data_IF_545502933428
#
_entry.id   IF_545502933428
#
_cell.length_a   1.000
_cell.length_b   1.000
_cell.length_c   1.000
_cell.angle_alpha   90.00
_cell.angle_beta   90.00
_cell.angle_gamma   90.00
#
_symmetry.space_group_name_H-M   'P 1'
#
loop_
_entity.id
_entity.type
_entity.pdbx_description
1 polymer ?
#
# COMPACT_ATOMS: atom_id res chain seq x y z
N UNK A 1 4.31 12.58 20.93
CA UNK A 1 3.48 13.09 20.15
C UNK A 1 3.52 13.54 18.73
N UNK A 2 3.07 14.09 17.90
CA UNK A 2 3.43 14.80 16.99
C UNK A 2 3.34 16.30 16.93
N UNK A 3 2.76 16.75 18.09
CA UNK A 3 3.11 18.35 18.84
C UNK A 3 4.56 18.44 19.25
N UNK A 4 5.46 17.33 19.88
CA UNK A 4 6.63 16.94 20.41
C UNK A 4 7.58 16.65 19.45
N UNK A 5 7.43 16.40 18.05
CA UNK A 5 8.02 15.60 17.35
C UNK A 5 9.48 16.98 16.88
N UNK A 6 10.33 16.67 16.58
CA UNK A 6 11.73 17.44 15.70
C UNK A 6 10.89 18.03 14.40
N UNK A 7 11.13 19.89 14.42
CA UNK A 7 10.86 20.65 13.46
C UNK A 7 11.18 20.24 12.17
N UNK A 8 12.48 19.42 11.56
CA UNK A 8 13.01 19.20 10.49
C UNK A 8 12.92 17.66 10.42
N UNK A 9 12.21 17.90 9.36
CA UNK A 9 12.00 16.33 8.68
C UNK A 9 12.77 15.39 8.67
N UNK A 10 13.14 14.34 8.58
CA UNK A 10 14.05 13.00 8.19
C UNK A 10 13.79 12.14 7.05
N UNK A 11 14.37 12.37 5.93
CA UNK A 11 14.76 11.70 4.92
C UNK A 11 15.26 10.21 4.85
N UNK A 12 14.52 8.91 4.60
CA UNK A 12 14.98 7.69 4.56
C UNK A 12 14.60 7.03 3.18
N UNK A 13 16.13 6.55 3.00
CA UNK A 13 15.42 5.07 1.37
C UNK A 13 15.39 3.93 2.22
N UNK A 14 14.54 2.98 2.07
CA UNK A 14 14.20 1.90 2.22
C UNK A 14 13.82 0.90 1.18
N UNK A 15 14.82 -0.01 1.42
CA UNK A 15 14.83 -0.93 0.12
C UNK A 15 13.74 -2.06 0.45
N UNK A 16 12.90 -2.62 -0.37
CA UNK A 16 12.27 -3.77 -0.51
C UNK A 16 13.16 -4.87 -1.55
N UNK A 17 13.26 -6.23 -0.91
CA UNK A 17 12.95 -6.82 -1.68
C UNK A 17 12.45 -8.22 -1.94
N UNK A 18 11.02 -8.25 -2.60
CA UNK A 18 10.09 -9.54 -2.66
C UNK A 18 9.20 -8.92 -1.88
N UNK A 19 9.37 -8.36 -1.46
CA UNK A 19 7.64 -7.65 -0.16
C UNK A 19 9.03 -7.38 1.06
N UNK A 20 9.70 -7.70 1.12
CA UNK A 20 10.67 -7.69 2.68
C UNK A 20 11.19 -6.64 2.76
N UNK A 21 11.73 -5.59 3.58
CA UNK A 21 12.22 -4.37 3.81
C UNK A 21 13.75 -5.32 4.34
N UNK A 22 14.72 -4.97 3.75
CA UNK A 22 16.01 -5.47 3.90
C UNK A 22 17.09 -4.48 4.23
N UNK A 23 16.92 -2.95 3.85
CA UNK A 23 17.76 -1.71 4.19
C UNK A 23 17.36 -0.70 4.40
N UNK A 24 18.02 -0.22 5.16
CA UNK A 24 17.66 1.26 5.78
C UNK A 24 18.67 2.51 5.79
N UNK A 25 18.80 3.38 4.57
CA UNK A 25 19.82 4.07 3.95
C UNK A 25 21.35 3.27 3.35
N UNK A 26 20.88 2.05 2.71
CA UNK A 26 21.68 1.47 2.05
C UNK A 26 22.30 0.07 2.81
N UNK A 27 22.36 0.95 4.61
CA UNK A 27 22.61 -0.48 5.66
C UNK A 27 21.61 -2.02 5.37
N UNK A 28 22.64 -2.80 5.25
CA UNK A 28 21.54 -3.82 5.21
C UNK A 28 21.14 -4.72 6.83
N UNK A 29 19.91 -4.52 6.97
CA UNK A 29 19.45 -5.19 8.15
C UNK A 29 18.43 -6.41 8.49
N UNK A 30 19.03 -7.04 9.79
CA UNK A 30 17.81 -8.42 10.16
C UNK A 30 16.36 -7.57 9.77
N UNK A 31 15.39 -8.16 9.38
CA UNK A 31 13.56 -7.66 9.58
C UNK A 31 13.81 -7.52 10.79
N UNK A 32 13.91 -7.92 12.02
CA UNK A 32 13.19 -7.32 13.12
C UNK A 32 14.54 -6.12 13.40
N UNK A 33 15.22 -5.86 12.99
CA UNK A 33 15.77 -4.70 13.45
C UNK A 33 15.34 -3.31 12.61
N UNK A 34 15.42 -3.93 11.37
CA UNK A 34 14.42 -2.60 10.28
C UNK A 34 13.21 -2.61 11.26
N UNK A 35 12.53 -2.97 11.59
CA UNK A 35 11.17 -2.82 12.46
C UNK A 35 11.32 -1.94 13.59
N UNK A 36 12.76 -2.52 14.42
CA UNK A 36 12.99 -1.63 15.71
C UNK A 36 13.56 -0.03 15.53
N UNK A 37 14.12 0.16 14.53
CA UNK A 37 15.21 1.00 14.05
C UNK A 37 14.05 1.94 13.66
N UNK A 38 12.96 1.58 12.75
CA UNK A 38 11.42 2.18 12.51
C UNK A 38 10.73 2.25 13.38
N UNK A 39 10.38 1.86 14.07
CA UNK A 39 9.69 2.03 15.80
C UNK A 39 10.36 3.33 16.49
N UNK A 40 11.44 3.26 16.72
CA UNK A 40 12.15 4.31 17.31
C UNK A 40 12.45 5.50 16.81
N UNK A 41 12.35 5.72 14.97
CA UNK A 41 12.51 6.94 14.64
C UNK A 41 11.04 7.35 13.86
N UNK A 42 10.15 6.82 13.33
CA UNK A 42 8.78 6.87 13.17
C UNK A 42 8.24 7.78 14.48
N UNK A 43 8.32 6.94 15.66
CA UNK A 43 7.49 7.68 16.83
C UNK A 43 8.35 8.43 17.39
N UNK A 44 9.86 8.85 17.69
CA UNK A 44 10.12 10.30 18.01
C UNK A 44 9.36 11.20 16.79
N UNK A 45 9.03 10.91 15.82
CA UNK A 45 8.29 11.91 14.94
C UNK A 45 6.56 11.84 14.98
N UNK A 46 6.21 10.94 15.99
CA UNK A 46 4.76 10.85 16.13
C UNK A 46 4.10 10.24 15.43
N UNK A 47 4.67 9.59 14.26
CA UNK A 47 4.16 8.57 13.33
C UNK A 47 3.75 7.16 14.29
N UNK A 48 2.41 7.26 13.44
CA UNK A 48 1.30 6.02 14.04
C UNK A 48 0.90 5.76 15.77
N UNK A 49 1.61 7.13 16.35
CA UNK A 49 0.84 7.15 18.02
C UNK A 49 -0.71 7.60 18.37
N UNK A 50 -1.15 6.80 18.65
CA UNK A 50 -2.84 7.20 19.12
C UNK A 50 -3.51 6.50 18.00
N UNK A 51 -3.38 5.48 17.33
CA UNK A 51 -4.55 5.33 16.71
C UNK A 51 -5.71 4.31 16.96
N UNK A 52 -6.58 5.38 17.32
CA UNK A 52 -8.16 4.74 17.62
C UNK A 52 -8.96 4.34 16.97
N UNK A 53 -9.57 2.87 17.12
CA UNK A 53 -9.89 2.05 16.81
C UNK A 53 -11.12 1.45 17.57
N UNK A 54 -12.52 1.24 16.98
CA UNK A 54 -13.29 0.52 17.72
C UNK A 54 -13.81 -1.07 17.19
N UNK A 55 -13.05 -2.22 17.31
CA UNK A 55 -13.18 -3.46 16.10
C UNK A 55 -13.77 -4.42 16.96
N UNK A 56 -14.01 -5.26 15.76
CA UNK A 56 -15.02 -6.55 16.52
C UNK A 56 -13.68 -7.80 16.69
N UNK A 57 -14.24 -7.90 17.98
CA UNK A 57 -13.29 -8.69 18.57
C UNK A 57 -14.05 -10.35 17.77
N UNK A 58 -12.82 -11.62 18.18
CA UNK A 58 -13.58 -12.80 17.69
C UNK A 58 -14.42 -13.72 18.35
N UNK A 59 -14.40 -12.97 19.39
CA UNK A 59 -16.02 -13.63 20.09
C UNK A 59 -16.92 -12.48 20.00
N UNK A 60 -16.98 -11.95 18.90
CA UNK A 60 -18.29 -11.33 18.30
C UNK A 60 -18.61 -10.02 19.36
N UNK A 61 -17.91 -9.38 20.15
CA UNK A 61 -18.16 -8.11 20.82
C UNK A 61 -17.07 -6.86 20.03
N UNK A 62 -17.75 -5.54 20.54
CA UNK A 62 -16.78 -4.64 20.20
C UNK A 62 -16.02 -4.68 21.57
N UNK A 63 -14.62 -4.04 20.82
CA UNK A 63 -13.54 -3.72 21.87
C UNK A 63 -13.32 -2.20 21.18
N UNK A 64 -12.60 -1.02 22.11
CA UNK A 64 -11.86 0.15 21.98
C UNK A 64 -10.36 -0.80 22.34
N UNK A 65 -9.71 0.08 20.74
CA UNK A 65 -8.06 -0.24 20.94
C UNK A 65 -7.52 1.27 20.73
N UNK A 66 -6.60 1.53 21.29
CA UNK A 66 -5.53 2.65 21.25
C UNK A 66 -4.16 2.24 20.80
N UNK A 67 -3.57 1.87 19.60
CA UNK A 67 -2.63 1.31 19.39
C UNK A 67 -1.20 1.98 18.86
N UNK A 68 -0.04 2.13 19.30
CA UNK A 68 1.02 2.46 18.47
C UNK A 68 1.93 1.78 17.90
N UNK A 69 2.11 2.32 16.46
CA UNK A 69 2.78 0.85 15.24
C UNK A 69 2.87 2.01 14.38
N UNK A 70 4.42 2.74 15.09
CA UNK A 70 5.32 3.41 14.05
C UNK A 70 6.28 2.71 12.97
N UNK A 71 6.40 1.59 13.31
CA UNK A 71 7.29 1.17 12.06
C UNK A 71 6.31 0.64 11.29
N UNK A 72 5.06 0.11 11.91
CA UNK A 72 4.31 -0.54 10.48
C UNK A 72 3.57 0.95 9.70
N UNK A 73 3.66 1.72 10.87
CA UNK A 73 2.27 3.14 9.70
C UNK A 73 3.83 3.25 8.75
N UNK A 74 5.00 3.93 9.30
CA UNK A 74 5.97 3.85 8.25
C UNK A 74 6.61 2.93 7.11
N UNK A 75 6.56 2.01 7.01
CA UNK A 75 7.03 0.73 6.12
C UNK A 75 5.38 0.60 5.18
N UNK A 76 4.01 0.66 5.90
CA UNK A 76 3.09 0.40 5.19
C UNK A 76 2.96 1.52 4.36
N UNK A 77 3.19 2.67 4.55
CA UNK A 77 3.14 3.66 3.77
C UNK A 77 4.05 3.04 2.64
N UNK A 78 5.53 3.71 2.88
CA UNK A 78 6.17 3.06 1.71
C UNK A 78 6.26 1.64 0.88
N UNK A 79 5.82 0.89 1.81
CA UNK A 79 5.45 -0.31 0.78
C UNK A 79 4.07 -0.16 -0.36
N UNK A 80 3.29 0.72 0.41
CA UNK A 80 1.91 1.30 -0.35
C UNK A 80 1.86 2.04 -2.06
N UNK A 81 3.39 2.66 -1.36
CA UNK A 81 3.92 3.35 -2.69
C UNK A 81 4.48 2.52 -3.76
N UNK A 82 5.09 1.86 -3.40
CA UNK A 82 5.83 0.60 -3.93
C UNK A 82 4.67 -0.28 -4.89
N UNK A 83 4.31 -0.52 -4.29
CA UNK A 83 2.49 -1.57 -4.85
C UNK A 83 1.83 -0.47 -5.90
N UNK A 84 1.98 0.70 -6.17
CA UNK A 84 1.16 1.76 -6.78
C UNK A 84 2.02 1.76 -8.23
N UNK A 85 3.60 1.51 -8.23
CA UNK A 85 4.34 1.59 -9.14
C UNK A 85 4.33 -0.25 -9.84
N UNK A 86 4.24 -1.24 -9.50
CA UNK A 86 4.06 -2.29 -9.82
C UNK A 86 3.28 -3.08 -10.16
N UNK A 87 2.00 -3.10 -9.95
CA UNK A 87 0.95 -3.93 -9.69
C UNK A 87 -0.30 -2.83 -10.10
N UNK A 88 -1.05 -3.33 -11.73
CA UNK A 88 -1.47 -2.41 -12.17
C UNK A 88 -3.02 -2.24 -11.69
N UNK A 89 -4.33 -2.06 -12.43
CA UNK A 89 -5.55 -2.03 -11.75
C UNK A 89 -6.30 -3.02 -11.81
N UNK A 90 -5.82 -4.45 -12.57
CA UNK A 90 -6.33 -5.53 -11.77
C UNK A 90 -5.74 -6.62 -10.60
N UNK A 91 -4.44 -6.16 -10.99
CA UNK A 91 -3.97 -7.07 -9.81
C UNK A 91 -3.71 -6.60 -8.52
N UNK A 92 -3.61 -5.15 -8.41
CA UNK A 92 -3.73 -4.49 -6.93
C UNK A 92 -5.04 -5.05 -6.31
N UNK A 93 -6.27 -4.60 -6.58
CA UNK A 93 -7.32 -5.04 -6.08
C UNK A 93 -7.70 -6.35 -5.69
N UNK A 94 -6.81 -7.31 -6.35
CA UNK A 94 -7.09 -9.07 -6.23
C UNK A 94 -6.11 -9.11 -4.74
N UNK A 95 -4.84 -8.71 -5.07
CA UNK A 95 -4.09 -8.53 -4.17
C UNK A 95 -4.23 -7.72 -2.71
N UNK A 96 -4.63 -6.52 -2.64
CA UNK A 96 -5.44 -6.31 -1.56
C UNK A 96 -6.87 -7.03 -0.76
N UNK A 97 -7.75 -7.40 -1.78
CA UNK A 97 -8.54 -8.96 -0.87
C UNK A 97 -7.70 -9.79 -0.13
N UNK A 98 -6.81 -10.20 -0.97
CA UNK A 98 -6.43 -11.26 -0.78
C UNK A 98 -5.40 -11.26 0.83
N UNK A 99 -4.75 -10.05 0.55
CA UNK A 99 -4.50 -9.65 1.54
C UNK A 99 -5.07 -9.53 3.21
N UNK A 100 -6.33 -8.60 2.87
CA UNK A 100 -7.41 -8.16 4.16
C UNK A 100 -7.89 -9.79 4.79
N UNK A 101 -7.63 -10.56 3.50
CA UNK A 101 -7.86 -11.91 3.72
C UNK A 101 -7.10 -12.73 4.88
N UNK A 102 -5.88 -12.67 4.28
CA UNK A 102 -4.86 -13.15 5.06
C UNK A 102 -4.53 -12.61 6.52
N UNK A 103 -4.81 -10.96 6.61
CA UNK A 103 -4.73 -10.30 8.14
C UNK A 103 -6.07 -10.99 8.84
N UNK A 104 -6.83 -11.23 8.67
CA UNK A 104 -7.86 -12.13 9.30
C UNK A 104 -7.52 -13.45 9.97
N UNK A 105 -7.22 -14.47 9.18
CA UNK A 105 -7.15 -15.26 9.15
C UNK A 105 -5.63 -15.32 10.20
N UNK A 106 -4.50 -14.33 10.20
CA UNK A 106 -3.72 -14.04 11.20
C UNK A 106 -4.35 -13.90 12.05
N UNK A 107 -5.11 -12.49 12.45
CA UNK A 107 -5.69 -11.87 13.90
C UNK A 107 -6.68 -13.43 14.42
N UNK A 108 -7.32 -14.20 13.80
CA UNK A 108 -8.08 -15.25 14.52
C UNK A 108 -7.79 -16.82 14.97
N UNK A 109 -5.98 -16.42 14.38
CA UNK A 109 -4.83 -17.67 15.01
C UNK A 109 -4.75 -18.61 13.81
N UNK A 110 -5.79 -18.34 12.72
CA UNK A 110 -5.31 -19.20 12.00
C UNK A 110 -4.63 -20.08 10.88
N UNK A 111 -3.13 -19.17 11.24
CA UNK A 111 -2.05 -18.84 10.07
C UNK A 111 -1.53 -20.40 9.68
N UNK A 112 -1.50 -21.48 10.25
CA UNK A 112 -1.37 -22.86 9.95
C UNK A 112 -2.46 -23.56 8.83
N UNK A 113 -3.58 -23.21 8.89
CA UNK A 113 -4.32 -23.53 8.13
C UNK A 113 -4.89 -23.79 6.37
N UNK A 114 -5.18 -24.84 5.72
CA UNK A 114 -5.21 -24.53 4.07
C UNK A 114 -5.64 -23.24 3.59
N UNK A 115 -6.53 -22.65 4.40
CA UNK A 115 -7.15 -20.84 3.80
C UNK A 115 -5.68 -20.11 3.52
N UNK A 116 -5.39 -20.13 5.20
CA UNK A 116 -3.51 -19.33 5.23
C UNK A 116 -2.79 -19.69 4.02
N UNK A 117 -2.40 -21.10 4.42
CA UNK A 117 -1.45 -21.29 2.98
C UNK A 117 -1.70 -21.05 1.59
N UNK A 118 -3.16 -20.94 1.21
CA UNK A 118 -3.39 -20.43 -0.16
C UNK A 118 -3.09 -19.39 -0.37
N UNK A 119 -3.73 -18.82 0.88
CA UNK A 119 -3.72 -17.05 0.59
C UNK A 119 -2.04 -16.73 0.66
N UNK A 120 -1.01 -17.12 1.68
CA UNK A 120 0.24 -17.09 1.81
C UNK A 120 0.73 -17.46 0.11
N UNK A 121 0.62 -18.42 -0.56
CA UNK A 121 1.19 -18.82 -2.11
C UNK A 121 0.74 -18.09 -3.01
N UNK A 122 -0.51 -17.43 -3.30
CA UNK A 122 -0.94 -16.31 -3.73
C UNK A 122 -0.50 -15.22 -3.53
N UNK A 123 -0.36 -14.90 -2.60
CA UNK A 123 0.35 -13.32 -2.56
C UNK A 123 1.73 -13.90 -2.71
N UNK A 124 2.53 -14.72 -2.77
CA UNK A 124 3.64 -14.54 -2.97
C UNK A 124 3.98 -14.34 -4.27
N UNK A 125 3.39 -14.59 -5.28
CA UNK A 125 2.90 -14.20 -6.76
C UNK A 125 3.49 -13.22 -6.67
N UNK A 126 2.22 -12.24 -6.41
CA UNK A 126 2.89 -10.72 -6.50
C UNK A 126 3.88 -10.18 -5.59
N UNK A 127 4.25 -10.65 -4.62
CA UNK A 127 5.47 -10.53 -3.47
C UNK A 127 6.74 -9.97 -4.24
N UNK A 128 6.84 -11.26 -5.72
CA UNK A 128 8.30 -11.34 -6.46
C UNK A 128 8.39 -9.93 -7.33
N UNK A 129 7.06 -9.40 -7.46
CA UNK A 129 7.53 -7.85 -8.75
C UNK A 129 7.56 -6.74 -7.34
N UNK A 130 7.40 -6.73 -6.31
CA UNK A 130 7.73 -6.05 -5.04
C UNK A 130 9.02 -5.96 -4.30
N UNK A 131 9.85 -5.08 -5.66
CA UNK A 131 11.30 -5.25 -5.15
C UNK A 131 11.52 -3.41 -5.86
N UNK A 132 12.13 -2.67 -4.72
CA UNK A 132 12.67 -1.61 -5.26
C UNK A 132 13.10 -0.65 -4.15
N UNK A 133 13.69 0.72 -3.82
CA UNK A 133 14.01 1.51 -3.17
C UNK A 133 12.67 2.78 -2.84
N UNK A 134 11.84 2.61 -1.61
CA UNK A 134 11.63 4.30 -2.27
C UNK A 134 11.99 5.15 -0.78
N UNK A 135 11.79 6.12 -1.37
CA UNK A 135 12.41 7.25 -0.68
C UNK A 135 11.33 8.16 0.14
N UNK A 136 11.10 7.86 1.36
CA UNK A 136 10.41 9.06 2.55
C UNK A 136 10.55 10.45 3.02
N UNK A 137 10.00 10.82 3.07
CA UNK A 137 10.31 11.83 4.74
C UNK A 137 9.03 11.86 5.54
N UNK A 138 10.03 11.69 6.78
CA UNK A 138 9.08 11.54 8.13
C UNK A 138 8.94 12.95 8.56
N UNK A 139 7.75 13.51 9.33
CA UNK A 139 8.06 14.74 9.59
C UNK A 139 6.45 14.64 10.71
N UNK A 140 6.50 15.48 12.04
CA UNK A 140 5.48 15.80 12.38
C UNK A 140 4.44 14.53 13.08
N UNK A 141 3.91 13.41 12.59
CA UNK A 141 2.74 12.83 12.60
C UNK A 141 2.77 12.13 11.34
N UNK A 142 3.34 12.48 10.26
CA UNK A 142 3.11 12.26 8.94
C UNK A 142 4.47 11.73 7.97
N UNK A 143 4.02 10.54 6.86
CA UNK A 143 5.12 10.41 6.12
C UNK A 143 4.69 10.79 4.97
N UNK A 144 6.04 11.27 4.51
CA UNK A 144 5.06 11.88 2.63
C UNK A 144 6.62 10.91 1.89
N UNK A 145 5.84 10.51 0.65
CA UNK A 145 6.77 10.23 -0.20
C UNK A 145 7.82 11.35 -1.37
N UNK A 146 9.20 10.70 -1.52
CA UNK A 146 9.82 11.86 -2.20
C UNK A 146 9.91 11.37 -3.47
N UNK A 147 10.36 9.82 -3.29
CA UNK A 147 11.15 9.51 -5.03
C UNK A 147 10.64 7.85 -4.74
N UNK A 148 11.19 6.84 -5.75
CA UNK A 148 11.51 5.83 -6.00
C UNK A 148 13.04 5.85 -6.63
N UNK A 149 13.51 4.16 -6.73
CA UNK A 149 14.74 4.30 -7.17
C UNK A 149 14.94 2.69 -7.26
N UNK A 150 15.63 2.24 -8.39
CA UNK A 150 16.06 0.47 -8.42
C UNK A 150 14.37 -0.30 -8.66
N UNK A 151 13.55 0.09 -9.17
CA UNK A 151 12.14 -0.62 -9.09
C UNK A 151 12.02 -1.24 -10.35
N UNK A 152 12.80 -2.68 -10.57
CA UNK A 152 12.84 -3.12 -12.10
C UNK A 152 11.29 -3.38 -12.48
N UNK A 153 10.35 -3.73 -12.09
CA UNK A 153 9.13 -3.81 -12.51
C UNK A 153 7.66 -2.55 -12.53
N UNK A 154 8.88 -1.77 -12.37
CA UNK A 154 7.64 -0.86 -12.44
C UNK A 154 7.10 -0.49 -13.18
N UNK A 155 5.46 -0.43 -13.49
CA UNK A 155 4.98 -0.10 -14.78
C UNK A 155 4.57 1.16 -15.46
N UNK A 156 5.28 2.06 -14.33
CA UNK A 156 5.10 3.96 -15.06
C UNK A 156 6.47 3.71 -15.50
N UNK A 157 6.15 4.74 -16.63
CA UNK A 157 6.92 5.16 -17.47
C UNK A 157 6.52 6.48 -18.09
N UNK A 158 7.30 7.72 -18.55
CA UNK A 158 7.06 8.48 -19.01
C UNK A 158 6.32 8.77 -20.22
N UNK A 159 6.35 7.85 -21.25
CA UNK A 159 5.77 7.54 -21.64
C UNK A 159 4.23 7.42 -21.61
N UNK A 160 3.91 7.08 -20.79
CA UNK A 160 2.45 6.63 -20.00
C UNK A 160 1.56 7.96 -19.44
N UNK A 161 2.64 9.05 -19.61
CA UNK A 161 2.19 10.53 -19.02
C UNK A 161 0.86 10.86 -19.53
N UNK A 162 -0.28 11.27 -18.76
CA UNK A 162 -1.32 12.34 -19.83
C UNK A 162 -0.82 13.36 -19.62
N UNK A 163 0.53 14.16 -19.42
CA UNK A 163 0.52 15.80 -19.35
C UNK A 163 1.78 15.37 -21.24
N UNK A 164 1.82 14.49 -21.77
CA UNK A 164 2.71 14.42 -23.18
C UNK A 164 1.75 13.38 -23.89
N UNK A 165 2.14 13.42 -25.59
CA UNK A 165 2.17 12.64 -25.87
C UNK A 165 2.66 11.64 -25.94
N UNK A 166 2.00 10.24 -25.75
CA UNK A 166 2.45 9.47 -24.99
C UNK A 166 2.35 8.24 -26.04
N UNK A 167 2.40 6.69 -25.82
CA UNK A 167 2.67 5.51 -26.60
C UNK A 167 0.90 5.93 -27.77
N UNK A 168 0.02 5.95 -27.20
CA UNK A 168 -1.37 5.41 -27.63
C UNK A 168 -1.99 7.70 -28.35
N UNK A 169 -2.55 7.42 -28.93
CA UNK A 169 -3.57 8.47 -29.40
C UNK A 169 -4.61 8.30 -28.33
N UNK A 170 -4.67 10.33 -28.00
CA UNK A 170 -6.05 10.32 -27.53
C UNK A 170 -6.85 10.03 -28.48
N UNK A 171 -7.14 10.27 -29.56
CA UNK A 171 -8.56 10.24 -29.82
C UNK A 171 -8.73 8.26 -30.11
N UNK A 172 -7.82 7.36 -29.48
CA UNK A 172 -8.27 5.96 -29.31
C UNK A 172 -9.54 6.17 -28.39
N UNK A 173 -8.60 6.97 -27.12
CA UNK A 173 -9.43 7.43 -26.10
C UNK A 173 -10.98 7.34 -25.70
N UNK A 174 -11.39 7.90 -26.63
CA UNK A 174 -12.84 8.69 -26.93
C UNK A 174 -12.95 7.40 -27.48
N UNK A 175 -12.96 6.68 -28.81
CA UNK A 175 -13.47 5.40 -29.11
C UNK A 175 -13.69 4.58 -28.37
N UNK A 176 -12.76 4.58 -27.10
CA UNK A 176 -12.79 3.28 -25.88
C UNK A 176 -13.86 3.98 -24.85
N UNK A 177 -14.09 5.41 -24.95
CA UNK A 177 -15.02 5.76 -23.63
C UNK A 177 -16.51 5.41 -24.28
N UNK A 178 -16.75 5.60 -25.66
CA UNK A 178 -17.50 5.41 -26.40
C UNK A 178 -18.17 3.99 -26.23
N UNK A 179 -17.37 3.03 -26.67
CA UNK A 179 -17.56 1.84 -26.26
C UNK A 179 -18.26 1.55 -24.76
N UNK A 180 -17.01 1.56 -23.85
CA UNK A 180 -17.62 1.61 -22.35
C UNK A 180 -19.32 2.47 -22.03
N UNK A 181 -19.35 3.46 -22.55
CA UNK A 181 -20.61 4.47 -22.62
C UNK A 181 -22.37 3.25 -22.79
N UNK A 182 -21.73 2.23 -23.53
CA UNK A 182 -22.93 1.41 -24.33
C UNK A 182 -23.51 0.62 -23.39
N UNK A 183 -22.98 0.43 -22.27
CA UNK A 183 -23.56 -0.52 -20.86
C UNK A 183 -23.97 0.26 -19.95
N UNK A 184 -23.93 1.49 -19.78
CA UNK A 184 -24.24 2.50 -18.85
C UNK A 184 -25.57 3.39 -19.75
N UNK A 185 -25.62 3.19 -20.68
CA UNK A 185 -26.65 3.72 -21.76
C UNK A 185 -27.83 2.69 -21.78
N UNK A 186 -27.54 1.60 -21.82
CA UNK A 186 -28.46 0.56 -21.96
C UNK A 186 -29.52 0.66 -20.13
N UNK A 187 -28.27 0.76 -19.16
CA UNK A 187 -28.96 0.56 -18.03
C UNK A 187 -29.82 1.72 -17.71
N UNK A 188 -29.23 2.59 -18.34
CA UNK A 188 -30.31 3.96 -18.26
C UNK A 188 -31.54 3.64 -18.72
N UNK A 189 -31.19 2.97 -20.22
CA UNK A 189 -32.69 3.12 -20.69
C UNK A 189 -33.52 1.62 -20.08
N UNK A 190 -32.86 1.10 -19.42
CA UNK A 190 -34.30 -0.15 -18.61
C UNK A 190 -34.36 0.57 -17.44
N UNK A 191 -34.36 1.63 -17.45
CA UNK A 191 -34.65 2.15 -15.55
C UNK A 191 -33.52 1.65 -14.43
N UNK A 192 -32.29 1.09 -14.72
CA UNK A 192 -31.18 0.31 -13.62
C UNK A 192 -30.86 1.36 -12.54
N UNK A 193 -31.21 2.39 -13.40
CA UNK A 193 -30.36 3.88 -12.66
C UNK A 193 -31.16 5.36 -12.33
N UNK A 194 -32.37 5.16 -11.91
CA UNK A 194 -32.87 6.06 -11.54
C UNK A 194 -32.72 6.68 -10.28
N UNK A 195 -31.96 8.28 -10.51
CA UNK A 195 -31.56 8.76 -9.18
C UNK A 195 -33.11 9.96 -9.23
N UNK A 196 -34.03 9.23 -8.23
CA UNK A 196 -34.89 10.07 -7.84
C UNK A 196 -34.17 11.26 -6.84
#
# INVERSE_FOLDING_TARGET
>A
YPKDAPADGQQLALRFEAGVPVSVDGEPLPLLEVFQRMNTLAGSHGVGIGLHTVENRFVGIKSRGVYEAPAMTLLGTAYEFLLQLVLDRRARPLFDSMSAALGRQIYEGYWYDLASTSLRQAIGTYTRVITGTVIVEVRSGHVQFVGAEDVPHSLYSDDSSMEGVGEFDHVDSEGFLGVLGVSARASRAAGQTSIE
#
